data_IF_699394198186
#
_entry.id   IF_699394198186
#
_cell.length_a   1.000
_cell.length_b   1.000
_cell.length_c   1.000
_cell.angle_alpha   90.00
_cell.angle_beta   90.00
_cell.angle_gamma   90.00
#
_symmetry.space_group_name_H-M   'P 1'
#
loop_
_entity.id
_entity.type
_entity.pdbx_description
1 polymer ?
#
# COMPACT_ATOMS: atom_id res chain seq x y z
N UNK A 1 2.98 34.85 -36.73
CA UNK A 1 2.58 34.18 -35.23
C UNK A 1 0.87 33.89 -35.67
N UNK A 2 0.47 35.58 -35.56
CA UNK A 2 -1.00 35.96 -35.68
C UNK A 2 -1.73 35.39 -37.21
N UNK A 3 -0.83 35.26 -38.19
CA UNK A 3 -1.78 34.60 -39.47
C UNK A 3 -2.08 33.64 -39.27
N UNK A 4 -0.69 32.46 -38.58
CA UNK A 4 -0.98 31.15 -38.41
C UNK A 4 -2.11 30.86 -37.40
N UNK A 5 -2.29 31.79 -36.38
CA UNK A 5 -3.35 31.22 -35.51
C UNK A 5 -4.98 31.91 -36.33
N UNK A 6 -4.99 33.52 -36.97
CA UNK A 6 -6.27 33.36 -37.77
C UNK A 6 -6.06 32.71 -38.96
N UNK A 7 -5.78 31.93 -39.77
CA UNK A 7 -5.84 30.80 -40.93
C UNK A 7 -6.52 30.08 -40.03
N UNK A 8 -6.02 29.63 -38.99
CA UNK A 8 -6.32 27.91 -38.11
C UNK A 8 -7.69 27.84 -38.08
N UNK A 9 -8.15 29.55 -37.08
CA UNK A 9 -9.56 29.83 -37.05
C UNK A 9 -10.12 30.10 -38.19
N UNK A 10 -10.01 30.38 -39.33
CA UNK A 10 -10.94 30.74 -40.18
C UNK A 10 -10.90 29.14 -41.24
N UNK A 11 -10.15 28.72 -41.24
CA UNK A 11 -9.81 26.99 -41.68
C UNK A 11 -11.76 25.99 -40.77
N UNK A 12 -10.76 25.90 -39.58
CA UNK A 12 -11.62 25.32 -38.61
C UNK A 12 -13.10 26.12 -38.92
N UNK A 13 -13.25 27.10 -38.96
CA UNK A 13 -14.70 28.18 -39.44
C UNK A 13 -15.55 27.70 -40.23
N UNK A 14 -15.35 27.61 -41.18
CA UNK A 14 -15.59 27.45 -42.83
C UNK A 14 -15.17 25.62 -43.13
N UNK A 15 -14.30 24.92 -43.00
CA UNK A 15 -13.94 23.53 -42.94
C UNK A 15 -14.61 22.81 -42.21
N UNK A 16 -14.74 23.23 -40.94
CA UNK A 16 -15.11 22.57 -39.55
C UNK A 16 -13.74 21.99 -39.20
N UNK A 17 -14.45 21.13 -38.02
CA UNK A 17 -13.46 20.67 -37.27
C UNK A 17 -13.30 18.78 -37.38
N UNK A 18 -12.12 18.43 -38.10
CA UNK A 18 -11.39 16.78 -38.27
C UNK A 18 -11.66 15.95 -36.76
N UNK A 19 -12.50 15.39 -36.40
CA UNK A 19 -13.00 14.85 -35.17
C UNK A 19 -11.93 13.69 -35.09
N UNK A 20 -10.58 13.32 -35.97
CA UNK A 20 -10.29 12.30 -35.88
C UNK A 20 -8.82 12.40 -36.64
N UNK A 21 -8.67 13.46 -37.36
CA UNK A 21 -7.83 13.82 -38.36
C UNK A 21 -6.17 13.77 -38.05
N UNK A 22 -6.37 14.18 -36.67
CA UNK A 22 -4.71 14.26 -36.14
C UNK A 22 -4.90 13.59 -34.56
N UNK A 23 -3.82 12.47 -34.96
CA UNK A 23 -3.07 11.40 -34.03
C UNK A 23 -2.65 12.57 -32.37
N UNK A 24 -3.33 11.83 -31.24
CA UNK A 24 -3.10 12.68 -30.09
C UNK A 24 -1.57 12.19 -29.61
N UNK A 25 -0.76 12.74 -29.23
CA UNK A 25 0.36 12.67 -28.87
C UNK A 25 0.11 12.60 -26.97
N UNK A 26 0.52 10.93 -26.52
CA UNK A 26 0.61 10.75 -25.13
C UNK A 26 1.26 11.72 -24.10
N UNK A 27 0.35 12.57 -23.52
CA UNK A 27 0.83 13.60 -22.29
C UNK A 27 0.77 12.88 -20.91
N UNK A 28 1.47 13.72 -19.98
CA UNK A 28 1.45 13.10 -18.16
C UNK A 28 -0.12 12.72 -18.11
N UNK A 29 -1.39 12.84 -18.39
CA UNK A 29 -2.61 12.55 -17.83
C UNK A 29 -2.73 11.25 -18.58
N UNK A 30 -2.48 10.53 -20.06
CA UNK A 30 -2.24 9.35 -20.37
C UNK A 30 -1.51 8.29 -20.88
N UNK A 31 -0.49 9.08 -19.72
CA UNK A 31 0.90 7.92 -19.48
C UNK A 31 0.68 6.32 -19.31
N UNK A 32 -0.40 6.08 -17.99
CA UNK A 32 -0.94 5.22 -17.39
C UNK A 32 -1.80 4.44 -18.08
N UNK A 33 -2.65 4.97 -18.63
CA UNK A 33 -4.19 4.72 -19.04
C UNK A 33 -3.77 4.19 -20.92
N UNK A 34 -2.63 4.88 -21.67
CA UNK A 34 -2.16 4.19 -22.35
C UNK A 34 -1.31 3.01 -22.39
N UNK A 35 -0.14 3.18 -21.71
CA UNK A 35 0.51 1.51 -20.89
C UNK A 35 -0.65 0.58 -20.75
N UNK A 36 -1.97 0.78 -20.07
CA UNK A 36 -2.46 -0.67 -19.74
C UNK A 36 -3.03 -0.17 -21.35
N UNK A 37 -3.16 -0.04 -22.25
CA UNK A 37 -4.04 -0.03 -23.66
C UNK A 37 -2.88 -0.99 -24.37
N UNK A 38 -1.56 -0.64 -24.69
CA UNK A 38 -0.24 -1.11 -25.18
C UNK A 38 -0.07 -2.88 -24.37
N UNK A 39 -0.32 -2.95 -22.98
CA UNK A 39 0.21 -4.29 -22.66
C UNK A 39 -1.24 -4.74 -22.85
N UNK A 40 -2.51 -4.31 -22.88
CA UNK A 40 -3.72 -5.33 -23.05
C UNK A 40 -3.66 -5.73 -25.03
N UNK A 41 -2.98 -5.08 -26.05
CA UNK A 41 -3.11 -4.96 -27.14
C UNK A 41 -1.90 -5.81 -26.99
N UNK A 42 -0.62 -5.94 -26.22
CA UNK A 42 0.34 -7.11 -26.42
C UNK A 42 0.24 -8.29 -26.02
N UNK A 43 -0.65 -8.48 -25.19
CA UNK A 43 -1.45 -9.80 -24.53
C UNK A 43 -2.18 -10.41 -25.44
N UNK A 44 -3.04 -9.66 -26.16
CA UNK A 44 -4.40 -10.56 -26.87
C UNK A 44 -3.54 -11.02 -28.06
N UNK A 45 -2.10 -10.26 -29.14
CA UNK A 45 -1.22 -10.97 -30.00
C UNK A 45 -0.73 -11.88 -29.65
N UNK A 46 -0.42 -12.55 -28.00
CA UNK A 46 -0.04 -13.06 -27.58
C UNK A 46 -0.51 -14.70 -27.14
N UNK A 47 -2.01 -14.18 -26.92
CA UNK A 47 -2.97 -14.99 -27.09
C UNK A 47 -3.65 -15.59 -28.38
N UNK A 48 -3.57 -14.82 -29.34
CA UNK A 48 -3.57 -15.33 -31.01
C UNK A 48 -2.90 -16.28 -30.94
N UNK A 49 -1.91 -15.86 -30.76
CA UNK A 49 -0.54 -16.96 -31.14
C UNK A 49 -0.37 -18.08 -30.81
N UNK A 50 -0.64 -17.98 -29.41
CA UNK A 50 -0.40 -19.37 -28.42
C UNK A 50 -1.62 -20.37 -28.87
N UNK A 51 -3.10 -19.74 -29.47
CA UNK A 51 -4.22 -20.95 -29.56
C UNK A 51 -4.63 -21.50 -31.07
N UNK A 52 -4.62 -22.50 -30.98
CA UNK A 52 -4.93 -23.30 -31.96
C UNK A 52 -5.98 -22.60 -32.86
N UNK A 53 -6.37 -23.13 -34.34
CA UNK A 53 -7.34 -22.12 -35.36
C UNK A 53 -8.75 -22.96 -34.63
N UNK A 54 -9.56 -22.08 -34.22
CA UNK A 54 -10.77 -22.55 -34.12
C UNK A 54 -11.34 -22.26 -32.47
N UNK A 55 -10.26 -21.79 -31.38
CA UNK A 55 -10.61 -21.51 -30.39
C UNK A 55 -10.52 -20.07 -29.99
N UNK A 56 -9.64 -18.73 -30.95
CA UNK A 56 -9.24 -18.02 -30.77
C UNK A 56 -10.20 -16.98 -30.63
N UNK A 57 -11.57 -16.64 -30.43
CA UNK A 57 -11.90 -15.34 -29.87
C UNK A 57 -12.98 -15.82 -28.67
N UNK A 58 -13.39 -16.36 -28.30
CA UNK A 58 -14.40 -16.73 -27.28
C UNK A 58 -13.25 -17.37 -26.37
N UNK A 59 -12.36 -17.08 -25.81
CA UNK A 59 -11.22 -17.37 -24.56
C UNK A 59 -10.61 -16.01 -24.45
N UNK A 60 -10.43 -15.39 -25.57
CA UNK A 60 -9.34 -13.92 -24.69
C UNK A 60 -10.16 -13.04 -24.26
N UNK A 61 -11.40 -12.32 -24.29
CA UNK A 61 -11.82 -11.77 -22.90
C UNK A 61 -11.32 -12.57 -21.91
N UNK A 62 -11.45 -13.89 -21.13
CA UNK A 62 -11.73 -14.32 -19.77
C UNK A 62 -9.84 -14.42 -19.68
N UNK A 63 -9.10 -14.46 -20.49
CA UNK A 63 -7.38 -14.37 -20.59
C UNK A 63 -7.14 -13.15 -19.75
N UNK A 64 -7.85 -12.19 -20.36
CA UNK A 64 -7.24 -10.70 -19.84
C UNK A 64 -8.08 -10.21 -18.43
N UNK A 65 -9.55 -10.80 -18.23
CA UNK A 65 -9.98 -11.08 -16.60
C UNK A 65 -8.81 -11.58 -15.88
N UNK A 66 -8.19 -12.75 -16.00
CA UNK A 66 -7.49 -13.53 -14.94
C UNK A 66 -6.22 -12.34 -15.40
N UNK A 67 -5.47 -11.56 -16.01
CA UNK A 67 -4.26 -10.94 -16.03
C UNK A 67 -4.90 -9.59 -15.37
N UNK A 68 -5.70 -9.01 -15.28
CA UNK A 68 -6.28 -8.28 -14.36
C UNK A 68 -6.51 -8.55 -12.96
N UNK A 69 -6.95 -9.89 -12.65
CA UNK A 69 -6.51 -10.20 -11.61
C UNK A 69 -5.93 -10.62 -10.65
N UNK A 70 -4.75 -11.23 -11.75
CA UNK A 70 -3.27 -12.00 -11.19
C UNK A 70 -2.34 -10.37 -10.81
N UNK A 71 -2.82 -9.39 -11.78
CA UNK A 71 -2.36 -7.85 -11.24
C UNK A 71 -2.62 -7.64 -9.77
N UNK A 72 -4.30 -7.85 -9.12
CA UNK A 72 -4.64 -7.32 -7.91
C UNK A 72 -4.15 -8.30 -7.26
N UNK A 73 -4.51 -9.47 -7.31
CA UNK A 73 -3.21 -10.29 -6.04
C UNK A 73 -1.86 -9.95 -6.32
N UNK A 74 -1.19 -9.57 -7.10
CA UNK A 74 0.32 -8.86 -6.88
C UNK A 74 -0.02 -7.64 -6.22
N UNK A 75 -0.81 -6.78 -6.53
CA UNK A 75 -0.77 -5.67 -5.36
C UNK A 75 -1.02 -5.63 -3.85
N UNK A 76 -1.90 -6.97 -4.14
CA UNK A 76 -2.30 -6.99 -2.65
C UNK A 76 -1.44 -8.30 -2.00
N UNK A 77 -0.18 -8.54 -2.35
CA UNK A 77 0.41 -10.00 -1.74
C UNK A 77 -0.07 -11.45 -1.55
N UNK A 78 -1.45 -11.74 -2.15
CA UNK A 78 -1.90 -12.43 -2.43
C UNK A 78 -1.84 -13.76 -3.18
N UNK A 79 -1.04 -14.87 -3.03
CA UNK A 79 -0.85 -16.05 -3.90
C UNK A 79 -1.82 -15.95 -5.22
N UNK A 80 -1.31 -15.70 -6.14
CA UNK A 80 -2.38 -16.04 -7.66
C UNK A 80 -1.94 -17.51 -7.78
N UNK A 81 -3.12 -18.71 -7.85
CA UNK A 81 -3.15 -20.01 -8.13
C UNK A 81 -4.70 -20.29 -9.03
N UNK A 82 -4.45 -20.72 -10.29
CA UNK A 82 -5.82 -21.39 -11.18
C UNK A 82 -6.02 -22.71 -11.18
N UNK A 83 -6.96 -23.23 -10.13
CA UNK A 83 -6.93 -24.62 -10.73
C UNK A 83 -7.35 -24.92 -12.24
N UNK A 84 -6.70 -25.39 -13.42
CA UNK A 84 -7.30 -26.04 -14.40
C UNK A 84 -6.60 -25.12 -15.24
N UNK A 85 -6.20 -24.05 -14.93
CA UNK A 85 -5.67 -22.80 -16.17
C UNK A 85 -4.40 -23.56 -16.93
N UNK A 86 -4.26 -23.51 -18.17
CA UNK A 86 -3.29 -24.03 -18.78
C UNK A 86 -2.32 -23.24 -18.68
N UNK A 87 -0.52 -24.27 -18.40
CA UNK A 87 0.35 -23.96 -18.18
C UNK A 87 1.12 -22.62 -18.75
N UNK A 88 0.70 -22.36 -19.95
CA UNK A 88 1.59 -21.58 -21.13
C UNK A 88 0.50 -19.89 -20.98
N UNK A 89 -0.81 -20.16 -20.80
CA UNK A 89 -1.56 -19.28 -20.43
C UNK A 89 -0.93 -18.44 -18.68
N UNK A 90 -1.16 -19.30 -17.87
CA UNK A 90 -0.45 -18.93 -16.69
C UNK A 90 0.86 -18.69 -17.09
N UNK A 91 1.89 -18.78 -17.27
CA UNK A 91 3.11 -18.41 -17.77
C UNK A 91 3.14 -16.66 -18.53
N UNK A 92 2.43 -16.98 -19.09
CA UNK A 92 1.97 -15.67 -20.07
C UNK A 92 1.70 -14.59 -19.22
N UNK A 93 0.69 -15.04 -18.37
CA UNK A 93 0.04 -13.87 -17.98
C UNK A 93 1.28 -13.35 -16.10
N UNK A 94 1.86 -14.24 -15.45
CA UNK A 94 2.73 -14.05 -15.08
C UNK A 94 3.77 -13.24 -15.42
N UNK A 95 4.36 -13.46 -16.78
CA UNK A 95 5.42 -12.69 -17.41
C UNK A 95 5.27 -11.28 -17.72
N UNK A 96 3.38 -10.86 -18.15
CA UNK A 96 3.10 -9.62 -17.99
C UNK A 96 2.66 -9.01 -16.72
N UNK A 97 2.54 -9.48 -15.85
CA UNK A 97 2.48 -9.08 -14.53
C UNK A 97 4.04 -8.77 -13.92
N UNK A 98 4.62 -9.23 -14.38
CA UNK A 98 5.83 -9.08 -13.97
C UNK A 98 6.76 -7.99 -14.78
N UNK A 99 6.29 -7.53 -15.98
CA UNK A 99 6.48 -6.53 -16.37
C UNK A 99 6.01 -5.44 -16.27
N UNK A 100 4.75 -5.29 -15.52
CA UNK A 100 4.42 -4.43 -15.06
C UNK A 100 4.27 -4.14 -13.80
N UNK A 101 4.51 -5.28 -12.86
CA UNK A 101 5.20 -4.80 -11.50
C UNK A 101 6.60 -3.94 -11.71
N UNK A 102 7.89 -4.62 -12.76
CA UNK A 102 8.66 -4.02 -13.12
C UNK A 102 8.53 -2.30 -12.85
N UNK A 103 8.06 -1.52 -14.13
CA UNK A 103 7.44 -0.48 -14.35
C UNK A 103 6.96 0.55 -13.13
N UNK A 104 5.91 -0.43 -12.31
CA UNK A 104 5.16 0.03 -11.37
C UNK A 104 6.15 0.79 -10.25
N UNK A 105 7.00 -0.54 -10.12
CA UNK A 105 7.98 -0.06 -9.17
C UNK A 105 8.80 0.50 -9.02
N UNK A 106 9.20 0.62 -10.83
CA UNK A 106 10.62 1.62 -11.39
C UNK A 106 9.82 3.18 -11.50
N UNK A 107 8.95 3.02 -11.70
CA UNK A 107 7.91 4.63 -11.54
C UNK A 107 7.99 4.97 -10.02
N UNK A 108 7.70 4.06 -9.34
CA UNK A 108 7.14 4.46 -7.70
C UNK A 108 8.66 5.23 -7.03
N UNK A 109 10.32 4.43 -7.57
CA UNK A 109 11.24 4.73 -7.23
C UNK A 109 11.77 6.06 -7.78
N UNK A 110 11.49 6.34 -9.05
CA UNK A 110 11.76 7.61 -9.95
C UNK A 110 10.78 8.51 -8.86
N UNK A 111 9.38 8.34 -8.96
CA UNK A 111 8.59 9.39 -7.98
C UNK A 111 9.21 10.31 -6.74
N UNK A 112 9.25 9.42 -6.08
CA UNK A 112 9.85 8.92 -4.81
C UNK A 112 10.79 9.85 -4.71
N UNK A 113 11.93 9.84 -5.35
CA UNK A 113 13.18 10.85 -5.36
C UNK A 113 13.10 12.27 -6.19
N UNK A 114 12.26 11.97 -6.91
CA UNK A 114 11.82 13.39 -7.16
C UNK A 114 11.13 14.17 -6.31
N UNK A 115 10.14 14.00 -5.61
CA UNK A 115 9.71 14.22 -4.03
C UNK A 115 10.67 14.38 -2.67
N UNK A 116 11.55 13.70 -2.81
CA UNK A 116 12.60 13.89 -1.81
C UNK A 116 13.30 14.98 -2.28
N UNK A 117 13.63 15.34 -3.51
CA UNK A 117 14.50 16.24 -3.90
C UNK A 117 14.19 18.01 -3.81
N UNK A 118 12.68 17.79 -3.65
CA UNK A 118 11.86 19.04 -3.94
C UNK A 118 11.73 19.31 -4.99
N UNK A 119 11.78 18.72 -6.36
CA UNK A 119 11.10 18.94 -7.73
C UNK A 119 9.65 19.38 -7.76
N UNK A 120 9.26 20.32 -8.91
CA UNK A 120 8.02 19.91 -9.28
C UNK A 120 7.30 18.73 -9.33
N UNK A 121 6.40 18.33 -8.29
CA UNK A 121 5.30 17.47 -8.56
C UNK A 121 3.88 17.32 -8.56
N UNK A 122 3.08 16.74 -9.15
CA UNK A 122 1.70 17.40 -8.54
C UNK A 122 1.38 16.46 -7.29
N UNK A 123 0.64 17.08 -6.52
CA UNK A 123 -0.08 16.43 -5.32
C UNK A 123 -0.60 15.15 -5.00
N UNK A 124 -1.59 14.78 -6.46
CA UNK A 124 -1.74 13.71 -6.90
C UNK A 124 -0.73 12.82 -7.26
N UNK A 125 0.38 13.14 -7.76
CA UNK A 125 1.66 12.00 -7.89
C UNK A 125 2.00 11.37 -6.41
N UNK A 126 1.86 12.81 -5.38
CA UNK A 126 2.63 12.40 -3.64
C UNK A 126 1.72 11.36 -3.51
N UNK A 127 0.14 11.47 -3.20
CA UNK A 127 -0.67 10.70 -2.61
C UNK A 127 -0.54 9.03 -3.64
N UNK A 128 -0.62 8.93 -5.03
CA UNK A 128 -0.25 7.87 -5.68
C UNK A 128 1.15 7.14 -5.27
N UNK A 129 2.17 7.76 -4.89
CA UNK A 129 3.62 7.25 -4.15
C UNK A 129 3.55 6.90 -2.95
N UNK A 130 3.03 7.50 -2.39
CA UNK A 130 2.50 6.75 -0.69
C UNK A 130 2.16 5.86 -0.79
N UNK A 131 0.89 5.56 -1.44
CA UNK A 131 0.04 4.39 -1.59
C UNK A 131 0.98 3.28 -2.68
N UNK A 132 1.77 3.52 -3.00
CA UNK A 132 2.80 2.47 -3.55
C UNK A 132 3.50 2.22 -3.06
N UNK A 133 4.72 3.49 -2.42
CA UNK A 133 5.39 2.35 -1.27
C UNK A 133 5.10 1.91 -0.34
N UNK A 134 3.80 2.28 0.58
CA UNK A 134 3.11 1.36 1.83
C UNK A 134 2.90 0.06 1.27
N UNK A 135 2.19 0.16 0.05
CA UNK A 135 2.12 -1.51 -0.65
C UNK A 135 3.65 -2.30 -0.87
N UNK A 136 4.63 -1.48 -1.47
CA UNK A 136 5.67 -2.20 -1.40
C UNK A 136 6.50 -2.77 0.23
N UNK A 137 5.89 -1.75 1.18
CA UNK A 137 6.61 -1.87 2.19
C UNK A 137 5.35 -3.32 3.16
N UNK A 138 4.90 -3.24 2.64
CA UNK A 138 3.75 -4.25 3.34
C UNK A 138 4.30 -5.60 3.04
N UNK A 139 4.25 -5.69 1.62
CA UNK A 139 4.79 -7.07 0.67
C UNK A 139 6.40 -7.64 1.44
N UNK A 140 7.10 -6.31 1.49
CA UNK A 140 8.36 -6.91 1.89
C UNK A 140 8.45 -7.46 3.50
N UNK A 141 7.80 -6.35 4.19
CA UNK A 141 7.34 -7.22 5.70
C UNK A 141 6.93 -8.40 5.79
N UNK A 142 5.65 -8.91 5.06
CA UNK A 142 5.39 -9.94 4.54
C UNK A 142 5.99 -11.05 4.46
N UNK A 143 7.55 -10.81 3.80
CA UNK A 143 8.29 -11.48 3.41
C UNK A 143 9.35 -11.92 4.37
N UNK A 144 9.53 -10.90 4.89
CA UNK A 144 10.66 -11.00 6.26
C UNK A 144 10.05 -11.34 7.59
N UNK A 145 8.72 -11.33 7.48
CA UNK A 145 8.25 -12.10 8.54
C UNK A 145 7.90 -13.64 8.63
N UNK A 146 7.42 -14.48 6.78
CA UNK A 146 7.72 -15.36 6.49
C UNK A 146 9.03 -16.02 6.58
N UNK A 147 9.88 -15.27 6.12
CA UNK A 147 11.38 -15.77 6.53
C UNK A 147 12.06 -16.29 7.70
N UNK A 148 11.35 -15.36 8.63
CA UNK A 148 12.04 -15.42 10.07
C UNK A 148 11.17 -16.84 10.65
N UNK A 149 10.27 -17.26 10.20
CA UNK A 149 9.62 -18.32 10.54
C UNK A 149 10.12 -19.61 10.00
N UNK A 150 10.60 -19.20 8.46
CA UNK A 150 11.18 -20.45 7.91
C UNK A 150 12.60 -20.87 8.23
N UNK A 151 13.01 -19.51 8.30
CA UNK A 151 14.91 -19.64 8.95
C UNK A 151 15.16 -19.87 10.07
N UNK A 152 14.15 -19.79 10.55
CA UNK A 152 13.83 -19.81 12.51
C UNK A 152 14.80 -18.27 12.89
N UNK A 153 14.84 -18.51 14.22
CA UNK A 153 15.05 -17.04 15.05
C UNK A 153 16.26 -16.79 14.75
N UNK A 154 16.73 -15.39 14.26
CA UNK A 154 18.51 -15.18 13.63
C UNK A 154 19.20 -14.83 15.13
N UNK A 155 18.67 -15.05 16.14
CA UNK A 155 19.85 -15.33 17.65
C UNK A 155 19.68 -16.64 18.11
N UNK A 156 21.35 -16.94 17.92
CA UNK A 156 21.05 -18.09 18.30
C UNK A 156 20.72 -18.03 19.78
N UNK A 157 20.85 -19.50 20.38
CA UNK A 157 20.56 -19.88 22.01
C UNK A 157 21.61 -19.57 22.99
N UNK A 158 23.04 -19.71 22.52
CA UNK A 158 24.27 -19.37 23.10
C UNK A 158 23.99 -17.78 23.67
N UNK A 159 24.19 -16.83 22.74
CA UNK A 159 24.14 -14.81 22.06
C UNK A 159 22.47 -14.84 23.11
N UNK A 160 21.49 -15.72 22.96
CA UNK A 160 20.56 -15.28 23.76
C UNK A 160 20.91 -15.61 25.45
N UNK A 161 21.18 -16.65 25.31
CA UNK A 161 21.54 -17.10 27.28
C UNK A 161 22.48 -15.72 27.37
N UNK A 162 23.51 -15.78 26.93
CA UNK A 162 24.60 -14.06 27.10
C UNK A 162 23.88 -13.24 27.57
N UNK A 163 22.82 -12.82 26.28
CA UNK A 163 22.12 -11.60 26.63
C UNK A 163 21.46 -11.67 27.68
N UNK A 164 20.30 -12.58 28.32
CA UNK A 164 19.66 -13.19 29.28
C UNK A 164 20.53 -12.83 30.46
N UNK A 165 21.58 -13.59 30.54
CA UNK A 165 22.90 -13.84 31.95
C UNK A 165 23.12 -12.21 32.46
N UNK A 166 23.40 -11.62 31.28
CA UNK A 166 24.36 -10.28 31.56
C UNK A 166 22.98 -9.09 31.97
N UNK A 167 21.93 -9.40 31.10
CA UNK A 167 20.63 -8.29 31.92
C UNK A 167 20.05 -9.11 33.68
N UNK A 168 20.53 -10.37 34.14
CA UNK A 168 20.42 -10.60 35.23
C UNK A 168 21.24 -10.10 36.43
N UNK A 169 22.74 -10.43 35.79
CA UNK A 169 23.88 -10.23 36.60
C UNK A 169 24.04 -8.56 36.68
N UNK A 170 23.13 -7.30 35.73
CA UNK A 170 22.86 -5.90 35.59
C UNK A 170 21.75 -5.68 36.75
N UNK A 171 21.26 -6.73 36.84
CA UNK A 171 19.91 -6.09 37.71
C UNK A 171 20.19 -6.30 39.12
N UNK A 172 20.76 -7.42 38.96
CA UNK A 172 21.00 -7.87 40.71
C UNK A 172 22.38 -6.80 41.33
N UNK A 173 22.83 -6.44 40.59
CA UNK A 173 24.07 -5.33 40.56
C UNK A 173 23.60 -3.98 41.24
N UNK A 174 22.06 -3.42 40.26
CA UNK A 174 21.48 -2.50 40.91
C UNK A 174 20.50 -2.79 41.92
N UNK A 175 20.20 -3.83 42.71
CA UNK A 175 19.39 -4.17 43.57
C UNK A 175 18.18 -3.90 43.29
N UNK A 176 17.90 -4.29 41.54
CA UNK A 176 16.23 -3.38 41.22
C UNK A 176 15.57 -4.88 41.93
N UNK A 177 14.02 -4.13 42.15
CA UNK A 177 13.00 -4.86 42.45
C UNK A 177 12.39 -5.21 41.43
N UNK A 178 11.45 -6.17 40.64
CA UNK A 178 10.54 -6.15 39.30
C UNK A 178 9.74 -5.68 40.12
N UNK A 179 9.03 -4.83 38.61
CA UNK A 179 7.60 -4.12 39.08
C UNK A 179 6.40 -5.15 39.07
N UNK A 180 5.89 -4.81 39.94
CA UNK A 180 4.64 -5.99 40.39
C UNK A 180 3.48 -5.51 39.68
N UNK A 181 2.29 -6.03 39.24
CA UNK A 181 1.15 -5.60 38.75
C UNK A 181 0.37 -4.77 39.63
N UNK A 182 -0.27 -3.78 39.19
CA UNK A 182 -0.63 -2.70 39.75
C UNK A 182 -1.83 -3.60 40.81
N UNK A 183 -1.72 -3.03 41.96
CA UNK A 183 -2.52 -3.82 43.20
C UNK A 183 -4.29 -3.03 42.84
N UNK A 184 -4.83 -4.24 43.32
CA UNK A 184 -6.80 -3.50 43.66
C UNK A 184 -6.79 -2.11 43.65
N UNK A 185 -5.91 -1.60 44.65
CA UNK A 185 -6.16 -0.56 45.26
C UNK A 185 -4.39 0.21 45.31
N UNK A 186 -4.06 0.61 44.45
CA UNK A 186 -2.87 1.41 43.96
C UNK A 186 -2.93 3.07 43.79
N UNK A 187 -2.68 3.42 45.16
CA UNK A 187 -2.49 5.31 45.44
C UNK A 187 -2.96 6.12 44.28
N UNK A 188 -2.01 5.70 43.18
CA UNK A 188 -1.77 6.79 41.82
C UNK A 188 -2.58 6.05 40.72
N UNK A 189 -3.05 5.43 40.80
CA UNK A 189 -3.95 4.45 39.60
C UNK A 189 -4.63 5.96 38.86
N UNK A 190 -5.32 6.33 39.40
CA UNK A 190 -6.23 7.71 39.31
C UNK A 190 -5.35 8.74 38.69
N UNK A 191 -4.21 9.03 39.23
CA UNK A 191 -3.49 9.93 38.50
C UNK A 191 -2.51 9.64 36.98
N UNK A 192 -2.21 8.53 37.35
CA UNK A 192 -1.47 8.02 36.00
C UNK A 192 -2.87 7.46 34.81
N UNK A 193 -4.10 7.15 34.97
CA UNK A 193 -4.84 7.33 34.34
C UNK A 193 -4.87 8.46 33.36
N UNK A 194 -5.43 9.57 34.47
CA UNK A 194 -5.74 10.79 33.42
C UNK A 194 -4.46 10.95 32.82
N UNK A 195 -3.16 11.07 32.95
CA UNK A 195 -2.33 11.31 32.36
C UNK A 195 -2.47 10.81 31.16
N UNK A 196 -2.81 9.24 31.14
CA UNK A 196 -2.93 8.59 29.90
C UNK A 196 -3.87 9.09 28.46
N UNK A 197 -5.24 9.55 29.76
CA UNK A 197 -6.29 9.93 28.95
C UNK A 197 -6.02 10.78 28.23
N UNK A 198 -5.44 11.93 29.00
CA UNK A 198 -5.12 13.72 28.59
C UNK A 198 -4.02 13.04 27.15
N UNK A 199 -3.16 12.29 27.22
CA UNK A 199 -2.45 12.31 25.99
C UNK A 199 -3.15 11.45 25.26
N UNK A 200 -3.61 10.69 25.19
CA UNK A 200 -5.00 10.27 24.31
C UNK A 200 -5.90 11.28 23.35
N UNK A 201 -6.45 11.91 24.34
CA UNK A 201 -7.03 13.11 24.50
C UNK A 201 -6.91 14.49 23.12
N UNK A 202 -5.32 14.32 23.52
CA UNK A 202 -4.49 15.27 22.13
C UNK A 202 -4.22 15.27 20.69
N UNK A 203 -4.62 14.08 21.16
CA UNK A 203 -4.41 13.16 19.58
C UNK A 203 -5.60 14.01 18.49
N UNK A 204 -6.23 14.22 19.19
CA UNK A 204 -7.72 14.44 18.22
C UNK A 204 -8.03 16.09 18.74
N UNK A 205 -7.33 17.08 19.34
CA UNK A 205 -7.47 18.67 19.82
C UNK A 205 -7.28 19.76 18.56
N UNK A 206 -6.79 19.08 17.41
CA UNK A 206 -6.26 19.77 15.62
C UNK A 206 -7.38 19.24 14.49
N UNK A 207 -7.80 17.88 15.16
CA UNK A 207 -8.51 17.51 14.00
C UNK A 207 -10.00 17.55 13.53
N UNK A 208 -10.54 18.54 13.01
CA UNK A 208 -11.92 19.30 12.60
C UNK A 208 -12.95 17.90 12.49
N UNK A 209 -12.21 16.90 11.80
CA UNK A 209 -13.76 15.86 11.14
C UNK A 209 -12.96 14.30 11.88
N UNK A 210 -13.53 13.69 12.31
CA UNK A 210 -13.26 12.41 13.47
C UNK A 210 -14.21 11.54 12.61
N UNK A 211 -13.96 10.52 12.27
CA UNK A 211 -14.24 9.04 12.06
C UNK A 211 -15.24 8.25 12.92
N UNK A 212 -15.67 7.02 12.63
CA UNK A 212 -16.43 6.52 13.59
C UNK A 212 -15.80 6.25 15.11
N UNK A 213 -14.62 5.34 14.57
CA UNK A 213 -13.65 4.98 15.39
C UNK A 213 -12.85 5.95 16.55
N UNK A 214 -12.63 6.94 16.18
CA UNK A 214 -12.35 8.39 16.66
C UNK A 214 -13.34 8.88 17.56
N UNK A 215 -14.38 8.84 17.14
CA UNK A 215 -15.59 9.38 18.04
C UNK A 215 -15.82 8.04 19.11
N UNK A 216 -16.12 7.06 18.88
CA UNK A 216 -15.97 5.45 19.76
C UNK A 216 -14.90 5.63 20.81
N UNK A 217 -13.90 6.36 20.34
CA UNK A 217 -12.09 6.13 21.12
C UNK A 217 -12.79 7.75 21.97
N UNK A 218 -12.76 8.67 21.85
CA UNK A 218 -13.64 9.88 22.75
C UNK A 218 -14.69 9.51 23.59
N UNK A 219 -15.29 8.64 23.41
CA UNK A 219 -16.57 8.10 24.12
C UNK A 219 -16.15 7.32 24.85
N UNK A 220 -15.12 6.27 24.93
CA UNK A 220 -14.58 5.73 25.78
C UNK A 220 -13.62 6.28 27.20
N UNK A 221 -12.74 7.38 26.51
CA UNK A 221 -11.94 8.25 26.80
C UNK A 221 -13.11 9.41 27.67
N UNK A 222 -14.00 9.93 27.33
CA UNK A 222 -15.10 10.56 28.46
C UNK A 222 -15.81 9.32 29.34
N UNK A 223 -16.02 8.36 29.24
CA UNK A 223 -16.45 7.72 29.98
C UNK A 223 -15.79 7.11 30.91
N UNK A 224 -14.30 6.67 30.58
CA UNK A 224 -13.07 7.00 31.35
C UNK A 224 -12.96 7.84 32.30
N UNK A 225 -13.17 9.05 32.05
CA UNK A 225 -12.91 10.56 32.78
C UNK A 225 -14.06 10.43 34.03
N UNK A 226 -15.78 9.99 33.66
CA UNK A 226 -17.01 10.27 33.96
C UNK A 226 -16.70 8.79 35.89
N UNK A 227 -16.31 7.67 35.37
CA UNK A 227 -16.47 6.85 35.95
C UNK A 227 -14.67 6.02 36.09
N UNK A 228 -13.98 6.46 36.81
CA UNK A 228 -12.18 6.16 36.90
C UNK A 228 -12.20 4.76 37.58
N UNK A 229 -13.08 4.40 38.62
CA UNK A 229 -13.10 3.14 39.25
C UNK A 229 -13.14 2.49 38.34
N UNK A 230 -14.50 1.97 37.17
CA UNK A 230 -14.95 1.24 37.07
C UNK A 230 -13.90 0.93 35.59
N UNK A 231 -13.77 2.09 34.80
CA UNK A 231 -12.37 2.21 33.99
C UNK A 231 -11.26 1.16 34.42
N UNK A 232 -10.61 1.62 35.44
CA UNK A 232 -9.31 1.24 36.11
C UNK A 232 -9.96 -0.55 36.44
N UNK A 233 -11.01 -0.98 36.71
CA UNK A 233 -10.80 -2.42 36.71
C UNK A 233 -11.53 -3.26 35.84
N UNK A 234 -12.00 -2.53 34.12
CA UNK A 234 -11.61 -2.84 32.97
C UNK A 234 -10.06 -3.11 32.51
N UNK A 235 -9.40 -2.06 32.90
CA UNK A 235 -7.91 -2.07 32.60
C UNK A 235 -7.16 -3.43 33.20
N UNK A 236 -7.64 -3.26 34.16
CA UNK A 236 -6.84 -4.45 35.19
C UNK A 236 -7.46 -5.90 34.87
#
# INVERSE_FOLDING_TARGET
>A
LLERWLSNLLARQFEGRLSKGTAKTITKQRVESHYDLELRAAVMHDICDMMPEGIRQNKARTILQHLSEAWRCWKANIPWKIPGLPIPIENMILRYVKGKADWWTNTAHYNRERIRRGATVDKTVCKKNLGRLTRLYLKAEQERQHNYLKDGPYISAEEAVAIYTTMVHWLESRRFSPILFPPMQYRHDTKILILALERLKEAYSVKNRLNQSQREELGLIEQAYDNPHEALSRIK
#
